data_IF_737380673559
#
_entry.id   IF_737380673559
#
_cell.length_a   1.000
_cell.length_b   1.000
_cell.length_c   1.000
_cell.angle_alpha   90.00
_cell.angle_beta   90.00
_cell.angle_gamma   90.00
#
_symmetry.space_group_name_H-M   'P 1'
#
loop_
_entity.id
_entity.type
_entity.pdbx_description
1 polymer ?
#
# COMPACT_ATOMS: atom_id res chain seq x y z
N UNK A 1 -33.23 -1.02 -10.28
CA UNK A 1 -32.96 -0.63 -10.05
C UNK A 1 -32.35 0.09 -9.77
N UNK A 2 -32.74 0.44 -9.56
CA UNK A 2 -32.18 0.84 -9.69
C UNK A 2 -30.96 0.40 -9.18
N UNK A 3 -31.44 0.40 -9.30
CA UNK A 3 -30.25 0.31 -8.64
C UNK A 3 -29.31 1.06 -8.45
N UNK A 4 -30.10 1.23 -7.54
CA UNK A 4 -29.19 1.99 -7.13
C UNK A 4 -28.69 2.55 -7.42
N UNK A 5 -28.04 1.81 -7.89
CA UNK A 5 -27.15 2.27 -8.55
C UNK A 5 -27.85 2.97 -9.92
N UNK A 6 -27.07 3.72 -9.74
CA UNK A 6 -27.70 4.69 -11.27
C UNK A 6 -26.37 4.82 -12.10
N UNK A 7 -26.61 4.47 -13.37
CA UNK A 7 -25.18 4.52 -14.08
C UNK A 7 -24.83 5.58 -15.24
N UNK A 8 -24.36 6.29 -14.65
CA UNK A 8 -24.00 7.92 -15.71
C UNK A 8 -24.38 7.76 -17.02
N UNK A 9 -24.67 8.68 -17.39
CA UNK A 9 -25.29 9.26 -19.48
C UNK A 9 -24.02 8.37 -19.51
N UNK A 10 -24.05 7.62 -21.07
CA UNK A 10 -22.43 7.38 -21.69
C UNK A 10 -21.93 6.71 -21.47
N UNK A 11 -22.02 5.79 -19.66
CA UNK A 11 -20.77 5.35 -19.32
C UNK A 11 -21.48 3.83 -19.59
N UNK A 12 -20.42 2.99 -20.22
CA UNK A 12 -20.79 1.33 -20.36
C UNK A 12 -20.32 0.93 -19.15
N UNK A 13 -20.54 -0.50 -18.83
CA UNK A 13 -20.57 -1.31 -17.41
C UNK A 13 -18.59 -0.90 -17.24
N UNK A 14 -18.15 -1.36 -18.54
CA UNK A 14 -16.19 -1.56 -18.09
C UNK A 14 -16.00 0.32 -18.19
N UNK A 15 -16.03 0.77 -18.22
CA UNK A 15 -15.77 2.33 -17.86
C UNK A 15 -16.08 2.40 -16.25
N UNK A 16 -16.37 1.62 -15.73
CA UNK A 16 -17.55 2.27 -14.60
C UNK A 16 -16.10 0.84 -13.36
N UNK A 17 -15.60 2.00 -12.51
CA UNK A 17 -13.91 1.10 -11.47
C UNK A 17 -15.30 -0.11 -10.47
N UNK A 18 -15.59 -0.65 -10.59
CA UNK A 18 -16.54 -0.79 -9.01
C UNK A 18 -15.06 -0.43 -8.04
N UNK A 19 -15.83 -0.35 -6.68
CA UNK A 19 -15.33 -0.71 -5.27
C UNK A 19 -14.93 -2.15 -5.62
N UNK A 20 -13.74 -2.26 -5.56
CA UNK A 20 -12.99 -3.47 -5.44
C UNK A 20 -12.38 -3.69 -4.36
N UNK A 21 -12.15 -4.79 -3.23
CA UNK A 21 -12.06 -4.84 -1.88
C UNK A 21 -11.95 -3.29 -1.14
N UNK A 22 -13.40 -3.01 -1.12
CA UNK A 22 -13.38 -1.53 -0.20
C UNK A 22 -13.20 -1.70 1.30
N UNK A 23 -12.94 -2.91 1.97
CA UNK A 23 -12.33 -3.49 3.35
C UNK A 23 -11.00 -3.80 3.26
N UNK A 24 -9.94 -3.13 2.24
CA UNK A 24 -8.91 -3.53 2.17
C UNK A 24 -8.02 -2.23 2.48
N UNK A 25 -7.50 -2.85 4.19
CA UNK A 25 -6.30 -1.04 4.12
C UNK A 25 -5.33 -1.15 3.61
N UNK A 26 -4.94 -0.04 3.70
CA UNK A 26 -3.48 -0.02 3.32
C UNK A 26 -2.55 0.70 4.10
N UNK A 27 -1.63 0.68 4.45
CA UNK A 27 -0.93 1.74 5.53
C UNK A 27 0.34 2.11 4.75
N UNK A 28 0.33 3.49 4.53
CA UNK A 28 1.16 4.13 3.26
C UNK A 28 2.15 4.94 4.46
N UNK A 29 3.55 4.73 4.48
CA UNK A 29 4.75 5.39 5.08
C UNK A 29 5.43 5.78 4.21
N UNK A 30 5.33 7.10 4.49
CA UNK A 30 6.37 8.35 3.29
C UNK A 30 6.39 9.49 3.89
N UNK A 31 7.62 9.48 4.47
CA UNK A 31 7.81 11.05 5.38
C UNK A 31 7.45 12.54 4.70
N UNK A 32 7.53 12.31 3.28
CA UNK A 32 7.10 13.54 2.47
C UNK A 32 6.28 13.85 2.28
N UNK A 33 5.33 15.24 2.86
CA UNK A 33 3.75 14.90 2.72
C UNK A 33 3.18 14.85 1.37
N UNK A 34 3.85 15.48 0.40
CA UNK A 34 3.34 15.90 -1.15
C UNK A 34 3.15 14.48 -1.45
N UNK A 35 4.20 13.93 -1.54
CA UNK A 35 4.56 12.42 -2.10
C UNK A 35 3.74 11.39 -1.40
N UNK A 36 3.34 11.17 -0.10
CA UNK A 36 2.04 10.72 0.84
C UNK A 36 0.98 11.14 0.13
N UNK A 37 0.32 12.29 0.03
CA UNK A 37 -0.71 12.59 -0.14
C UNK A 37 -1.40 12.47 -1.71
N UNK A 38 0.01 12.10 -2.49
CA UNK A 38 -0.35 11.84 -4.10
C UNK A 38 -0.81 10.34 -4.24
N UNK A 39 0.12 9.43 -3.49
CA UNK A 39 -0.19 8.55 -3.08
C UNK A 39 -1.40 7.83 -2.62
N UNK A 40 -1.49 8.17 -1.49
CA UNK A 40 -3.21 8.06 -0.67
C UNK A 40 -4.28 8.25 -1.87
N UNK A 41 -3.87 9.66 -2.53
CA UNK A 41 -4.94 9.93 -3.90
C UNK A 41 -5.15 9.28 -4.76
N UNK A 42 -4.31 8.16 -5.25
CA UNK A 42 -4.42 7.73 -6.27
C UNK A 42 -4.61 5.97 -5.49
N UNK A 43 -4.04 5.55 -4.96
CA UNK A 43 -4.76 4.11 -3.83
C UNK A 43 -6.35 4.32 -3.69
N UNK A 44 -6.61 5.46 -3.14
CA UNK A 44 -7.87 5.93 -2.97
C UNK A 44 -9.10 5.87 -3.85
N UNK A 45 -8.27 6.31 -5.05
CA UNK A 45 -9.33 5.97 -5.89
C UNK A 45 -9.76 5.21 -6.66
N UNK A 46 -8.58 4.34 -6.26
CA UNK A 46 -9.18 2.58 -6.66
C UNK A 46 -10.28 1.79 -5.72
N UNK A 47 -10.39 2.41 -4.69
CA UNK A 47 -11.23 2.04 -3.17
C UNK A 47 -10.70 1.44 -2.29
N UNK A 48 -9.26 1.36 -2.19
CA UNK A 48 -8.98 1.14 -1.12
C UNK A 48 -8.28 2.38 0.50
N UNK A 49 -8.85 1.66 1.80
CA UNK A 49 -9.24 2.76 2.83
C UNK A 49 -7.40 2.81 3.11
N UNK A 50 -7.15 3.89 3.07
CA UNK A 50 -5.78 4.12 3.70
C UNK A 50 -5.38 5.10 5.06
N UNK A 51 -4.31 4.32 5.75
CA UNK A 51 -3.92 5.02 6.51
C UNK A 51 -2.44 5.56 6.20
N UNK A 52 -2.37 6.93 6.96
CA UNK A 52 -0.94 7.33 6.58
C UNK A 52 0.27 7.19 7.78
N UNK A 53 1.49 7.31 7.47
CA UNK A 53 2.29 7.28 8.70
C UNK A 53 3.33 7.79 8.16
N UNK A 54 4.36 9.04 8.68
CA UNK A 54 5.09 9.65 7.86
C UNK A 54 6.43 9.25 8.65
N UNK A 55 6.85 8.20 9.47
CA UNK A 55 7.80 7.14 9.65
C UNK A 55 7.79 6.29 10.12
N UNK A 56 8.70 5.40 10.51
CA UNK A 56 8.80 3.68 10.73
C UNK A 56 7.67 3.61 11.99
N UNK A 57 7.96 4.71 12.86
CA UNK A 57 7.43 4.74 14.59
C UNK A 57 6.28 4.97 14.25
N UNK A 58 5.74 6.18 13.61
CA UNK A 58 4.15 6.06 13.02
C UNK A 58 3.44 4.78 12.58
N UNK A 59 4.25 4.31 11.98
CA UNK A 59 3.56 3.00 11.27
C UNK A 59 3.55 1.68 12.13
N UNK A 60 4.01 1.75 13.33
CA UNK A 60 3.91 0.61 14.56
C UNK A 60 3.10 0.92 15.09
N UNK A 61 3.17 2.35 15.65
CA UNK A 61 1.80 2.74 16.22
C UNK A 61 0.41 2.46 15.52
N UNK A 62 0.65 2.41 14.32
CA UNK A 62 -1.02 2.10 13.63
C UNK A 62 -1.07 0.69 14.08
N UNK A 63 0.50 -0.40 13.80
CA UNK A 63 0.10 -2.02 13.45
C UNK A 63 -1.02 -1.90 15.14
N UNK A 64 0.27 -1.32 16.24
CA UNK A 64 0.00 -1.87 17.33
C UNK A 64 -1.48 -1.59 17.84
N UNK A 65 -2.26 -0.49 17.44
CA UNK A 65 -4.05 -0.10 18.03
C UNK A 65 -4.96 -1.37 17.38
N UNK A 66 -4.21 -2.49 16.81
CA UNK A 66 -5.23 -3.92 16.68
C UNK A 66 -5.91 -3.29 15.51
N UNK A 67 -6.26 -2.51 14.56
CA UNK A 67 -7.21 -2.35 13.37
C UNK A 67 -6.10 -3.46 12.79
N UNK A 68 -7.07 -3.38 11.68
CA UNK A 68 -6.74 -4.60 9.77
C UNK A 68 -6.33 -3.67 9.76
N UNK A 69 -5.20 -4.20 9.00
CA UNK A 69 -3.97 -3.61 8.25
C UNK A 69 -3.80 -4.64 6.98
N UNK A 70 -4.32 -4.77 5.91
CA UNK A 70 -4.00 -5.75 4.87
C UNK A 70 -2.69 -5.48 3.89
N UNK A 71 -2.14 -4.16 3.93
CA UNK A 71 -0.87 -3.97 2.85
C UNK A 71 -0.11 -3.03 3.78
N UNK A 72 1.42 -3.37 3.81
CA UNK A 72 2.38 -2.12 4.00
C UNK A 72 2.71 -1.69 2.62
N UNK A 73 2.86 -0.05 2.52
CA UNK A 73 3.54 0.29 1.58
C UNK A 73 4.44 1.09 2.10
N UNK A 74 5.38 1.46 1.87
CA UNK A 74 6.51 1.83 2.59
C UNK A 74 7.66 2.43 1.56
N UNK A 75 8.10 3.70 1.84
CA UNK A 75 9.28 4.07 0.92
C UNK A 75 10.31 3.68 1.73
N UNK A 76 11.69 3.38 1.15
CA UNK A 76 13.30 2.59 1.93
C UNK A 76 13.27 3.83 2.58
N UNK A 77 13.76 4.99 2.50
CA UNK A 77 14.57 6.12 2.80
C UNK A 77 13.80 6.93 3.87
N UNK A 78 13.76 7.07 5.22
CA UNK A 78 12.92 7.84 5.70
C UNK A 78 13.92 8.04 7.26
N UNK A 79 13.75 9.18 7.69
CA UNK A 79 14.58 9.52 9.11
C UNK A 79 14.08 8.48 10.13
N UNK A 80 15.06 8.67 10.88
CA UNK A 80 14.81 7.93 11.84
C UNK A 80 15.72 7.07 11.88
N UNK A 81 15.43 6.21 13.51
CA UNK A 81 16.28 5.02 13.35
C UNK A 81 15.39 3.86 12.53
N UNK A 82 14.56 3.90 12.24
CA UNK A 82 13.75 2.80 11.21
C UNK A 82 13.75 3.22 10.29
N UNK A 83 14.12 2.56 9.13
CA UNK A 83 13.88 3.16 7.76
C UNK A 83 12.97 1.76 7.12
N UNK A 84 12.82 1.76 5.90
CA UNK A 84 11.58 1.06 5.11
C UNK A 84 11.91 -0.32 5.18
N UNK A 85 13.22 -0.78 5.13
CA UNK A 85 13.81 -2.40 5.29
C UNK A 85 13.50 -2.62 6.56
N UNK A 86 14.18 -2.10 7.25
CA UNK A 86 13.64 -2.48 9.11
C UNK A 86 12.44 -2.27 9.09
N UNK A 87 11.46 -1.42 8.73
CA UNK A 87 10.22 -1.30 9.24
C UNK A 87 9.33 -2.61 8.52
N UNK A 88 9.45 -3.02 6.85
CA UNK A 88 9.30 -4.48 6.81
C UNK A 88 9.86 -5.53 7.07
N UNK A 89 10.85 -5.42 7.75
CA UNK A 89 11.02 -6.82 8.52
C UNK A 89 10.37 -6.84 10.00
N UNK A 90 10.33 -5.77 10.69
CA UNK A 90 9.39 -6.14 11.44
C UNK A 90 8.00 -6.09 11.65
N UNK A 91 7.34 -5.72 10.50
CA UNK A 91 5.84 -5.72 10.26
C UNK A 91 5.56 -7.41 10.14
N UNK A 92 6.81 -8.26 9.03
CA UNK A 92 6.85 -9.17 8.80
C UNK A 92 6.73 -9.88 9.98
N UNK A 93 7.51 -9.53 10.63
CA UNK A 93 8.01 -10.75 12.13
C UNK A 93 6.30 -10.57 12.90
N UNK A 94 5.72 -9.13 13.12
CA UNK A 94 4.98 -9.35 13.95
C UNK A 94 3.41 -9.96 13.05
N UNK A 95 3.32 -9.48 11.82
CA UNK A 95 2.24 -9.73 11.40
C UNK A 95 2.76 -10.25 9.79
N UNK A 96 2.72 -11.23 10.08
CA UNK A 96 3.26 -12.29 8.44
C UNK A 96 1.97 -12.07 7.34
N UNK A 97 0.82 -11.88 8.00
CA UNK A 97 0.01 -11.84 6.56
C UNK A 97 0.00 -11.14 6.30
N UNK A 98 0.39 -9.71 6.23
CA UNK A 98 0.35 -7.91 5.94
C UNK A 98 1.49 -8.67 4.94
N UNK A 99 0.90 -8.17 3.21
CA UNK A 99 1.65 -8.02 2.32
C UNK A 99 2.58 -6.65 2.50
N UNK A 100 3.67 -6.98 1.77
CA UNK A 100 4.64 -6.03 1.68
C UNK A 100 5.18 -5.29 1.05
N UNK A 101 5.06 -3.87 0.46
CA UNK A 101 5.45 -3.31 -0.89
C UNK A 101 6.30 -2.42 -0.85
N UNK A 102 7.40 -2.70 -1.24
CA UNK A 102 8.64 -1.49 -0.68
C UNK A 102 9.06 -0.28 -1.73
N UNK A 103 9.13 0.44 -2.02
CA UNK A 103 9.43 1.71 -2.87
C UNK A 103 10.33 2.15 -2.61
N UNK A 104 11.45 3.07 -3.42
CA UNK A 104 12.72 3.83 -3.45
C UNK A 104 13.07 4.38 -4.91
N UNK A 105 13.61 5.57 -4.58
CA UNK A 105 13.98 6.19 -5.61
C UNK A 105 15.64 6.28 -5.94
N UNK A 106 16.09 5.07 -5.38
CA UNK A 106 17.39 4.96 -5.09
C UNK A 106 17.49 3.44 -5.90
N UNK A 107 18.40 3.14 -6.62
CA UNK A 107 18.54 1.64 -7.24
C UNK A 107 19.12 0.37 -6.53
N UNK A 108 19.64 0.95 -5.42
CA UNK A 108 20.65 0.00 -4.92
C UNK A 108 20.03 -0.70 -3.89
N UNK A 109 18.57 -1.20 -3.58
CA UNK A 109 17.82 -2.16 -2.77
C UNK A 109 18.22 -3.53 -3.19
N UNK A 110 18.51 -4.36 -2.31
CA UNK A 110 19.05 -5.93 -2.77
C UNK A 110 17.56 -6.16 -2.39
N UNK A 111 17.30 -7.48 -3.15
CA UNK A 111 15.75 -8.19 -2.99
C UNK A 111 16.05 -8.99 -1.79
N UNK A 112 17.41 -9.21 -1.59
CA UNK A 112 17.78 -10.03 -0.45
C UNK A 112 17.58 -9.40 0.72
N UNK A 113 17.29 -8.13 1.41
CA UNK A 113 16.78 -7.40 2.31
C UNK A 113 15.94 -7.33 2.56
N UNK A 114 14.65 -7.83 1.93
CA UNK A 114 13.57 -7.76 2.33
C UNK A 114 13.36 -9.15 2.40
N UNK A 115 11.80 -9.02 3.37
CA UNK A 115 10.79 -10.56 3.92
C UNK A 115 11.19 -11.32 2.70
N UNK A 116 10.72 -12.41 2.59
CA UNK A 116 10.16 -13.42 1.79
C UNK A 116 8.51 -12.73 1.41
N UNK A 117 8.36 -12.73 0.29
CA UNK A 117 7.21 -12.72 -0.80
C UNK A 117 6.96 -10.93 -0.32
N UNK A 118 8.07 -9.98 -0.21
CA UNK A 118 7.84 -8.73 -0.03
C UNK A 118 8.16 -8.26 -1.93
N UNK A 119 7.43 -7.20 -2.38
CA UNK A 119 7.82 -6.88 -3.48
C UNK A 119 8.23 -5.02 -3.70
N UNK A 120 8.91 -4.87 -4.33
CA UNK A 120 9.62 -3.54 -4.48
C UNK A 120 9.97 -2.97 -6.27
N UNK A 121 9.66 -2.05 -5.59
CA UNK A 121 9.14 -0.68 -7.27
C UNK A 121 9.85 0.19 -6.82
N UNK A 122 11.03 0.43 -8.01
CA UNK A 122 12.06 1.74 -7.75
C UNK A 122 10.97 2.80 -8.32
N UNK A 123 11.10 3.84 -8.47
CA UNK A 123 10.36 5.37 -8.46
C UNK A 123 11.14 5.59 -9.60
N UNK A 124 10.64 6.31 -10.68
CA UNK A 124 8.78 5.91 -10.45
C UNK A 124 8.40 4.87 -10.87
N UNK A 125 7.29 4.50 -10.26
CA UNK A 125 5.98 3.34 -10.64
C UNK A 125 4.92 3.94 -11.34
N UNK A 126 4.25 3.16 -11.52
CA UNK A 126 2.84 3.33 -12.25
C UNK A 126 2.11 2.54 -11.46
N UNK A 127 0.99 3.46 -11.15
CA UNK A 127 -0.24 2.87 -9.92
C UNK A 127 -0.90 2.14 -10.33
N UNK A 128 -0.89 1.62 -11.06
CA UNK A 128 -1.38 0.25 -12.19
C UNK A 128 -0.48 -0.61 -11.52
N UNK A 129 1.12 -0.70 -11.71
CA UNK A 129 1.81 -1.91 -11.12
C UNK A 129 1.61 -1.89 -9.67
N UNK A 130 1.27 -0.84 -9.01
CA UNK A 130 1.22 -1.40 -7.53
C UNK A 130 0.05 -1.39 -7.28
N UNK A 131 -1.09 -1.09 -7.58
CA UNK A 131 -2.87 -1.92 -7.74
C UNK A 131 -2.83 -3.38 -8.55
N UNK A 132 -1.90 -4.03 -9.25
CA UNK A 132 -1.39 -5.21 -9.55
C UNK A 132 -1.20 -6.15 -8.79
N UNK A 133 0.07 -5.42 -8.30
CA UNK A 133 0.37 -6.54 -6.86
C UNK A 133 -0.10 -6.74 -5.80
N UNK A 134 -0.94 -5.55 -5.26
CA UNK A 134 -1.88 -5.54 -4.39
C UNK A 134 -3.19 -6.70 -4.50
N UNK A 135 -3.26 -6.80 -5.80
CA UNK A 135 -4.59 -7.65 -6.11
C UNK A 135 -4.30 -9.32 -6.08
N UNK A 136 -2.83 -9.20 -6.48
CA UNK A 136 -1.94 -10.27 -6.43
C UNK A 136 -1.98 -10.64 -5.56
N UNK A 137 -0.91 -10.07 -4.40
CA UNK A 137 -1.16 -10.25 -2.67
C UNK A 137 -2.22 -10.29 -2.10
N UNK A 138 -3.53 -10.03 -2.25
CA UNK A 138 -4.67 -10.37 -2.02
C UNK A 138 -5.47 -11.52 -2.11
N UNK A 139 -5.26 -12.53 -3.61
CA UNK A 139 -5.82 -13.22 -3.62
C UNK A 139 -4.69 -14.37 -3.68
N UNK A 140 -3.60 -14.41 -3.16
CA UNK A 140 -2.63 -15.58 -3.24
C UNK A 140 -2.66 -15.41 -1.69
N UNK A 141 -3.85 -15.55 -0.17
CA UNK A 141 -3.49 -16.26 0.59
C UNK A 141 -2.18 -16.71 1.51
N UNK A 142 -1.54 -16.17 1.81
CA UNK A 142 -0.49 -16.65 3.16
C UNK A 142 0.73 -17.38 2.22
#
# INVERSE_FOLDING_TARGET
>A
RDMSFHKAEGLSEKDIVPMQNPNTVILVVEDEVLIRMDVVDQLGALGYRLIEAANGQEALDALSDGGVINILFTDVHMPGDLDGVMLAREVSRRRPEIGIIVTSGRASLSADSLPEGSRFYPKPYASATVHSAIQEMLASPG
#
